data_IF_004029714220
#
_entry.id   IF_004029714220
#
_cell.length_a   1.000
_cell.length_b   1.000
_cell.length_c   1.000
_cell.angle_alpha   90.00
_cell.angle_beta   90.00
_cell.angle_gamma   90.00
#
_symmetry.space_group_name_H-M   'P 1'
#
loop_
_entity.id
_entity.type
_entity.pdbx_description
1 polymer ?
#
# COMPACT_ATOMS: atom_id res chain seq x y z
N UNK A 1 13.25 -44.03 -38.45
CA UNK A 1 13.26 -44.28 -36.66
C UNK A 1 13.51 -43.34 -35.56
N UNK A 2 12.85 -42.12 -35.72
CA UNK A 2 12.87 -41.13 -34.61
C UNK A 2 11.98 -40.19 -34.35
N UNK A 3 10.82 -40.40 -34.78
CA UNK A 3 9.30 -40.15 -34.41
C UNK A 3 8.69 -39.85 -33.38
N UNK A 4 8.76 -41.49 -32.52
CA UNK A 4 8.04 -41.67 -31.69
C UNK A 4 8.79 -41.13 -30.16
N UNK A 5 9.64 -40.90 -30.32
CA UNK A 5 10.44 -39.79 -28.96
C UNK A 5 9.91 -38.49 -28.72
N UNK A 6 9.57 -37.59 -30.41
CA UNK A 6 9.46 -36.36 -30.19
C UNK A 6 7.70 -36.33 -30.05
N UNK A 7 7.16 -37.14 -29.99
CA UNK A 7 5.69 -37.05 -30.16
C UNK A 7 5.40 -37.30 -28.69
N UNK A 8 6.38 -38.41 -28.18
CA UNK A 8 5.80 -38.27 -26.45
C UNK A 8 6.30 -36.92 -25.57
N UNK A 9 7.05 -35.89 -25.92
CA UNK A 9 7.63 -35.46 -25.54
C UNK A 9 6.57 -33.86 -25.65
N UNK A 10 6.53 -33.73 -27.14
CA UNK A 10 4.89 -33.09 -27.00
C UNK A 10 3.98 -32.86 -26.32
N UNK A 11 3.31 -34.83 -26.24
CA UNK A 11 2.44 -35.02 -25.46
C UNK A 11 2.61 -34.69 -24.17
N UNK A 12 3.99 -34.86 -23.29
CA UNK A 12 4.38 -34.27 -22.07
C UNK A 12 4.21 -32.59 -21.70
N UNK A 13 4.57 -31.93 -23.08
CA UNK A 13 4.95 -30.96 -23.19
C UNK A 13 3.37 -29.88 -22.39
N UNK A 14 2.42 -31.08 -23.71
CA UNK A 14 0.93 -30.15 -23.91
C UNK A 14 0.04 -30.72 -22.92
N UNK A 15 0.36 -31.56 -21.92
CA UNK A 15 -0.05 -32.21 -20.82
C UNK A 15 0.17 -31.25 -19.07
N UNK A 16 1.27 -30.91 -19.47
CA UNK A 16 1.98 -30.13 -18.73
C UNK A 16 1.42 -28.82 -18.51
N UNK A 17 1.11 -28.29 -19.98
CA UNK A 17 0.58 -26.77 -19.93
C UNK A 17 -0.91 -26.58 -18.94
N UNK A 18 -1.52 -28.17 -19.44
CA UNK A 18 -3.17 -28.27 -19.48
C UNK A 18 -3.13 -28.32 -17.21
N UNK A 19 -1.77 -28.83 -16.94
CA UNK A 19 -2.20 -29.59 -15.82
C UNK A 19 -1.72 -28.01 -14.92
N UNK A 20 -0.96 -26.57 -15.67
CA UNK A 20 -1.30 -25.51 -14.47
C UNK A 20 -3.05 -24.62 -14.46
N UNK A 21 -3.45 -25.62 -13.93
CA UNK A 21 -4.75 -25.16 -13.52
C UNK A 21 -5.02 -23.75 -13.11
N UNK A 22 -6.46 -23.06 -13.47
CA UNK A 22 -6.65 -22.04 -13.44
C UNK A 22 -6.18 -21.61 -11.67
N UNK A 23 -6.31 -22.20 -10.69
CA UNK A 23 -6.02 -21.96 -9.86
C UNK A 23 -4.37 -21.91 -9.07
N UNK A 24 -3.67 -22.19 -10.23
CA UNK A 24 -2.14 -21.77 -10.09
C UNK A 24 -1.74 -20.22 -10.54
N UNK A 25 -2.80 -19.91 -11.25
CA UNK A 25 -2.32 -18.80 -12.04
C UNK A 25 -3.75 -17.56 -11.47
N UNK A 26 -4.51 -18.10 -10.34
CA UNK A 26 -5.08 -17.36 -9.01
C UNK A 26 -4.49 -16.65 -8.14
N UNK A 27 -3.38 -17.97 -7.64
CA UNK A 27 -2.61 -17.81 -6.39
C UNK A 27 -1.44 -17.05 -6.49
N UNK A 28 -1.16 -16.98 -8.01
CA UNK A 28 -0.12 -15.80 -8.30
C UNK A 28 -0.45 -14.45 -8.85
N UNK A 29 -1.88 -14.47 -8.98
CA UNK A 29 -2.41 -13.04 -9.60
C UNK A 29 -3.09 -12.28 -8.03
N UNK A 30 -2.86 -13.13 -7.12
CA UNK A 30 -3.81 -13.09 -5.60
C UNK A 30 -2.34 -12.20 -4.75
N UNK A 31 -1.37 -13.39 -5.14
CA UNK A 31 0.38 -12.78 -4.66
C UNK A 31 0.64 -11.80 -4.82
N UNK A 32 0.63 -11.31 -6.43
CA UNK A 32 0.96 -10.03 -7.14
C UNK A 32 0.40 -8.41 -6.16
N UNK A 33 -0.87 -8.84 -6.26
CA UNK A 33 -1.53 -7.86 -5.72
C UNK A 33 -0.90 -7.59 -4.57
N UNK A 34 -0.74 -8.41 -3.39
CA UNK A 34 -0.98 -7.73 -2.62
C UNK A 34 0.53 -7.92 -2.19
N UNK A 35 1.53 -7.81 -2.82
CA UNK A 35 3.27 -7.37 -2.80
C UNK A 35 3.06 -5.62 -3.61
N UNK A 36 2.24 -5.78 -4.33
CA UNK A 36 2.21 -4.30 -5.09
C UNK A 36 1.42 -3.74 -4.02
N UNK A 37 0.35 -3.92 -3.25
CA UNK A 37 -0.38 -2.90 -2.31
C UNK A 37 0.75 -2.28 -0.89
N UNK A 38 1.55 -3.83 -0.60
CA UNK A 38 2.61 -3.98 0.67
C UNK A 38 4.00 -2.78 -0.12
N UNK A 39 4.06 -2.30 -1.03
CA UNK A 39 5.46 -1.74 -1.77
C UNK A 39 4.52 -0.78 -1.73
N UNK A 40 3.61 -0.20 -2.34
CA UNK A 40 3.30 1.16 -2.84
C UNK A 40 2.62 1.98 -1.07
N UNK A 41 1.98 0.96 0.29
CA UNK A 41 2.32 1.42 1.23
C UNK A 41 3.60 1.63 1.93
N UNK A 42 4.71 1.20 1.51
CA UNK A 42 5.81 1.69 2.26
C UNK A 42 6.45 2.89 1.64
N UNK A 43 5.95 2.93 0.26
CA UNK A 43 6.15 4.17 -0.43
C UNK A 43 5.39 5.50 0.28
N UNK A 44 3.91 5.20 0.75
CA UNK A 44 3.10 5.91 1.45
C UNK A 44 4.14 6.04 2.92
N UNK A 45 3.87 5.22 3.60
CA UNK A 45 5.04 5.63 4.94
C UNK A 45 6.39 6.42 4.85
N UNK A 46 7.11 6.14 3.61
CA UNK A 46 8.61 7.24 3.39
C UNK A 46 7.70 8.40 3.38
N UNK A 47 6.70 8.53 2.43
CA UNK A 47 6.30 10.08 2.02
C UNK A 47 5.80 10.61 3.71
N UNK A 48 4.78 10.07 4.31
CA UNK A 48 4.87 10.64 5.97
C UNK A 48 5.91 11.14 7.19
N UNK A 49 6.87 9.90 6.93
CA UNK A 49 8.43 10.03 7.66
C UNK A 49 8.95 11.27 7.15
N UNK A 50 9.19 11.53 5.79
CA UNK A 50 9.57 12.82 4.96
C UNK A 50 8.69 13.99 5.43
N UNK A 51 7.33 14.50 5.47
CA UNK A 51 6.65 14.97 5.59
C UNK A 51 6.56 15.52 7.28
N UNK A 52 6.92 14.78 8.06
CA UNK A 52 7.01 15.01 9.73
C UNK A 52 8.20 15.55 10.00
N UNK A 53 9.71 14.94 9.03
CA UNK A 53 10.87 15.94 9.01
C UNK A 53 10.55 16.98 8.83
N UNK A 54 9.95 17.37 7.47
CA UNK A 54 9.48 18.77 6.79
C UNK A 54 9.21 19.90 7.87
N UNK A 55 7.70 19.20 8.72
CA UNK A 55 7.26 19.89 9.37
C UNK A 55 8.34 19.87 10.56
N UNK A 56 8.86 19.80 11.13
CA UNK A 56 9.79 19.58 12.53
C UNK A 56 10.71 21.23 11.72
N UNK A 57 11.33 20.83 10.66
CA UNK A 57 12.33 21.68 10.26
C UNK A 57 11.61 23.31 10.04
N UNK A 58 10.24 22.99 9.75
CA UNK A 58 9.76 24.58 9.83
C UNK A 58 9.13 24.92 11.13
N UNK A 59 9.17 24.21 12.04
CA UNK A 59 9.10 24.60 13.21
C UNK A 59 6.69 24.40 13.53
N UNK A 60 6.79 23.30 12.89
CA UNK A 60 5.17 23.30 13.04
C UNK A 60 4.59 22.40 13.58
N UNK A 61 5.67 21.54 14.00
CA UNK A 61 5.47 20.40 14.89
C UNK A 61 5.36 20.89 16.56
N UNK A 62 4.62 20.51 17.54
CA UNK A 62 4.25 21.31 18.70
C UNK A 62 5.36 20.48 19.53
N UNK A 63 6.17 21.06 20.27
CA UNK A 63 7.48 20.68 20.67
C UNK A 63 6.47 20.07 22.20
N UNK A 64 5.18 20.06 22.49
CA UNK A 64 4.63 19.77 23.62
C UNK A 64 4.49 18.45 23.69
N UNK A 65 3.93 17.63 22.25
CA UNK A 65 3.91 16.46 22.09
C UNK A 65 4.74 15.33 22.01
N UNK A 66 6.05 15.80 22.75
CA UNK A 66 7.15 15.09 22.62
C UNK A 66 8.25 15.02 21.62
N UNK A 67 9.30 14.17 21.76
CA UNK A 67 10.61 13.87 20.51
C UNK A 67 10.08 13.71 19.59
N UNK A 68 10.50 14.41 18.54
CA UNK A 68 10.21 13.69 16.75
C UNK A 68 10.77 12.54 17.15
N UNK A 69 11.49 12.09 17.55
CA UNK A 69 12.47 11.11 17.23
C UNK A 69 11.31 10.03 17.50
N UNK A 70 10.44 9.91 18.94
CA UNK A 70 10.02 8.88 18.86
C UNK A 70 8.34 8.76 17.88
N UNK A 71 8.30 10.19 17.36
CA UNK A 71 6.87 9.97 16.11
C UNK A 71 7.84 9.28 15.14
N UNK A 72 8.92 9.03 14.75
CA UNK A 72 9.40 8.93 13.64
C UNK A 72 9.56 7.37 13.58
N UNK A 73 10.01 6.40 14.79
CA UNK A 73 10.11 5.62 15.17
C UNK A 73 8.40 4.41 14.92
N UNK A 74 7.76 5.54 16.07
CA UNK A 74 6.66 4.75 15.95
C UNK A 74 5.71 4.87 14.50
N UNK A 75 5.73 5.70 13.65
CA UNK A 75 5.43 6.25 12.27
C UNK A 75 6.04 4.70 11.44
N UNK A 76 7.58 4.66 11.64
CA UNK A 76 8.28 3.68 10.59
C UNK A 76 8.07 1.60 11.50
N UNK A 77 8.02 1.99 12.77
CA UNK A 77 6.94 0.81 13.72
C UNK A 77 6.03 0.32 12.73
N UNK A 78 4.82 0.98 12.74
CA UNK A 78 3.60 0.51 12.04
C UNK A 78 3.62 0.39 10.44
N UNK A 79 4.78 1.56 9.57
CA UNK A 79 4.80 1.50 8.26
C UNK A 79 5.08 -0.73 7.95
N UNK A 80 6.45 -0.47 9.07
CA UNK A 80 6.64 -1.71 8.76
C UNK A 80 6.16 -3.17 9.86
N UNK A 81 5.00 -3.24 10.22
CA UNK A 81 4.18 -4.22 10.57
C UNK A 81 2.76 -4.08 9.78
N UNK A 82 2.29 -2.98 9.23
CA UNK A 82 1.27 -3.17 8.20
C UNK A 82 2.50 -3.97 7.13
N UNK A 83 3.11 -3.04 6.32
CA UNK A 83 3.99 -3.86 5.43
C UNK A 83 4.36 -5.53 5.64
N UNK A 84 4.56 -6.23 6.82
CA UNK A 84 4.99 -7.46 6.86
C UNK A 84 3.60 -8.50 6.93
N UNK A 85 2.65 -7.73 7.37
CA UNK A 85 1.55 -8.20 7.61
C UNK A 85 0.81 -8.50 5.54
N UNK A 86 0.61 -7.59 5.00
CA UNK A 86 0.60 -7.41 3.39
C UNK A 86 1.59 -8.33 2.30
N UNK A 87 2.76 -8.33 3.37
CA UNK A 87 3.44 -9.19 2.50
C UNK A 87 3.71 -10.74 2.77
N UNK A 88 4.13 -10.85 4.19
CA UNK A 88 4.10 -12.64 4.86
C UNK A 88 2.89 -13.30 4.60
N UNK A 89 1.70 -12.17 5.58
CA UNK A 89 0.47 -12.91 5.83
C UNK A 89 -0.49 -12.81 4.26
N UNK A 90 -0.17 -11.88 3.62
CA UNK A 90 -1.34 -11.67 2.62
C UNK A 90 -2.67 -11.21 3.17
N UNK A 91 -2.99 -10.84 4.66
CA UNK A 91 -3.78 -10.51 5.58
C UNK A 91 -5.01 -9.55 4.83
N UNK A 92 -6.60 -10.16 3.92
CA UNK A 92 -7.36 -9.39 3.87
C UNK A 92 -8.05 -8.53 4.67
N UNK A 93 -8.05 -9.22 5.93
CA UNK A 93 -8.41 -8.35 6.77
C UNK A 93 -7.66 -7.22 7.29
N UNK A 94 -6.51 -6.91 7.60
CA UNK A 94 -5.35 -6.13 7.30
C UNK A 94 -5.44 -4.93 6.76
N UNK A 95 -5.64 -5.79 4.80
CA UNK A 95 -6.04 -4.71 4.13
C UNK A 95 -7.26 -3.60 4.12
N UNK A 96 -8.60 -4.08 4.17
CA UNK A 96 -9.37 -3.77 5.03
C UNK A 96 -10.00 -2.77 5.86
N UNK A 97 -8.68 -3.18 7.38
CA UNK A 97 -8.79 -2.65 8.31
C UNK A 97 -8.10 -1.02 7.71
N UNK A 98 -6.90 -1.14 7.35
CA UNK A 98 -6.45 -0.11 6.74
C UNK A 98 -7.01 0.69 5.88
N UNK A 99 -7.43 0.25 4.90
CA UNK A 99 -8.66 0.59 3.68
C UNK A 99 -9.02 1.74 4.32
N UNK A 100 -10.12 1.30 5.45
CA UNK A 100 -11.07 1.46 6.10
C UNK A 100 -10.81 2.98 7.09
N UNK A 101 -9.15 2.94 7.66
CA UNK A 101 -8.49 4.39 8.41
C UNK A 101 -7.96 4.95 7.68
N UNK A 102 -7.70 5.04 6.32
CA UNK A 102 -7.09 5.73 5.54
C UNK A 102 -8.71 6.65 4.72
N UNK A 103 -9.80 5.58 4.60
CA UNK A 103 -11.05 6.66 3.99
C UNK A 103 -11.48 7.48 4.83
N UNK A 104 -11.40 7.09 6.60
CA UNK A 104 -11.95 8.06 7.54
C UNK A 104 -11.16 9.05 7.51
N UNK A 105 -10.05 9.17 6.97
CA UNK A 105 -9.04 10.43 7.23
C UNK A 105 -9.17 11.20 6.08
N UNK A 106 -10.18 10.94 4.72
CA UNK A 106 -10.24 11.95 3.38
C UNK A 106 -11.17 13.45 4.23
N UNK A 107 -12.34 12.77 4.99
CA UNK A 107 -12.81 14.69 5.19
C UNK A 107 -12.06 15.16 5.68
N UNK A 108 -10.85 14.91 6.37
CA UNK A 108 -10.02 16.03 7.34
C UNK A 108 -8.94 16.74 6.35
N UNK A 109 -8.66 15.76 5.20
CA UNK A 109 -7.70 16.23 4.08
C UNK A 109 -8.46 17.23 3.20
N UNK A 110 -9.77 16.42 3.10
CA UNK A 110 -10.81 17.89 2.03
C UNK A 110 -10.91 18.78 2.58
N UNK A 111 -11.53 18.98 3.46
CA UNK A 111 -11.65 20.50 4.75
C UNK A 111 -10.17 21.05 4.40
N UNK A 112 -9.09 20.85 4.79
CA UNK A 112 -7.49 21.28 4.53
C UNK A 112 -7.06 21.82 2.69
N UNK A 113 -7.44 21.38 2.13
CA UNK A 113 -7.41 21.16 0.91
C UNK A 113 -8.39 22.41 0.39
N UNK A 114 -9.72 22.47 0.62
CA UNK A 114 -10.73 23.42 0.06
C UNK A 114 -11.21 24.16 0.41
N UNK A 115 -11.42 23.83 2.05
CA UNK A 115 -11.62 25.23 3.16
C UNK A 115 -10.48 25.54 4.05
N UNK A 116 -9.38 25.91 3.65
CA UNK A 116 -8.33 26.12 4.46
C UNK A 116 -9.10 27.57 5.71
N UNK A 117 -9.12 27.27 6.90
CA UNK A 117 -8.92 28.33 7.84
C UNK A 117 -7.92 29.66 7.93
N UNK A 118 -8.34 30.60 8.28
CA UNK A 118 -7.46 31.32 8.23
C UNK A 118 -6.10 31.38 9.41
N UNK A 119 -6.08 30.34 10.14
CA UNK A 119 -4.98 29.85 10.91
C UNK A 119 -4.54 28.65 10.06
N UNK A 120 -4.69 28.38 8.89
CA UNK A 120 -4.22 27.15 8.27
C UNK A 120 -2.34 26.94 7.92
N UNK A 121 -1.61 26.11 9.01
CA UNK A 121 -0.43 25.30 9.08
C UNK A 121 0.18 25.28 7.83
N UNK A 122 -0.29 24.88 7.05
CA UNK A 122 0.32 24.27 5.64
C UNK A 122 -0.56 24.82 4.31
N UNK A 123 0.41 25.04 3.61
CA UNK A 123 -0.38 25.22 1.90
C UNK A 123 -1.19 24.00 2.03
N UNK A 124 -2.30 24.49 0.65
CA UNK A 124 -3.91 23.87 -0.06
C UNK A 124 -3.02 22.66 -0.58
N UNK A 125 -2.35 22.83 -1.36
CA UNK A 125 -1.16 22.32 -2.71
C UNK A 125 -0.48 20.87 -1.73
N UNK A 126 -0.32 20.96 -0.28
CA UNK A 126 0.28 19.58 0.50
C UNK A 126 -1.06 19.08 0.91
N UNK A 127 -2.36 19.27 0.91
CA UNK A 127 -3.50 18.50 1.11
C UNK A 127 -3.45 17.70 -0.02
N UNK A 128 -3.56 18.69 -1.32
CA UNK A 128 -4.39 18.03 -2.22
C UNK A 128 -3.01 17.08 -2.85
N UNK A 129 -2.12 17.28 -2.69
CA UNK A 129 -1.12 16.18 -2.37
C UNK A 129 -1.37 14.93 -1.85
N UNK A 130 -1.46 14.87 -0.43
CA UNK A 130 -1.90 13.87 0.22
C UNK A 130 -3.19 13.15 0.32
N UNK A 131 -3.83 13.52 -0.47
CA UNK A 131 -5.38 13.00 -1.21
C UNK A 131 -4.98 11.87 -2.34
N UNK A 132 -4.36 13.01 -3.49
CA UNK A 132 -3.83 11.74 -4.27
C UNK A 132 -2.90 10.63 -3.97
N UNK A 133 -2.16 10.71 -2.88
CA UNK A 133 -1.41 9.87 -2.70
C UNK A 133 -2.13 8.67 -2.03
N UNK A 134 -3.21 9.34 -0.81
CA UNK A 134 -4.35 8.00 -0.08
C UNK A 134 -5.32 7.49 -1.61
N UNK A 135 -5.91 8.36 -2.15
CA UNK A 135 -6.12 7.50 -3.40
C UNK A 135 -5.94 6.84 -3.38
N UNK A 136 -4.32 6.72 -4.40
CA UNK A 136 -4.37 5.48 -4.99
C UNK A 136 -3.39 5.00 -4.40
N UNK A 137 -3.17 4.71 -2.63
CA UNK A 137 -2.93 3.95 -1.87
C UNK A 137 -4.61 3.23 -1.34
N UNK A 138 -5.34 3.96 -1.37
CA UNK A 138 -6.94 2.94 -1.15
C UNK A 138 -7.16 2.14 -2.39
N UNK A 139 -6.95 2.74 -3.47
CA UNK A 139 -7.05 1.77 -4.76
C UNK A 139 -6.74 0.83 -4.68
N UNK A 140 -4.85 0.88 -3.95
CA UNK A 140 -4.42 -0.90 -4.42
C UNK A 140 -4.69 -1.50 -3.45
N UNK A 141 -5.22 -0.97 -1.59
CA UNK A 141 -5.58 -2.06 -1.03
C UNK A 141 -7.15 -2.68 -1.01
N UNK A 142 -7.72 -1.89 -1.81
CA UNK A 142 -9.13 -2.19 -2.29
C UNK A 142 -8.67 -3.58 -3.08
N UNK A 143 -8.09 -3.30 -4.09
CA UNK A 143 -6.97 -4.48 -5.28
C UNK A 143 -7.12 -5.72 -4.38
N UNK A 144 -6.21 -5.64 -3.26
CA UNK A 144 -5.67 -6.55 -2.73
C UNK A 144 -7.06 -7.13 -1.40
N UNK A 145 -7.70 -6.00 -0.67
CA UNK A 145 -8.91 -6.78 0.00
C UNK A 145 -9.72 -6.91 -0.43
N UNK A 146 -10.70 -6.74 -1.61
CA UNK A 146 -11.98 -7.13 -2.35
C UNK A 146 -11.78 -7.63 -3.58
N UNK A 147 -11.18 -7.51 -4.63
CA UNK A 147 -10.40 -8.49 -5.72
C UNK A 147 -9.63 -9.33 -5.36
N UNK A 148 -10.38 -10.01 -4.63
CA UNK A 148 -9.99 -11.95 -4.68
C UNK A 148 -10.32 -12.86 -5.61
#
# INVERSE_FOLDING_TARGET
MTDSSQDLAQGRAAGQEQSQGPDARSGDARTRKFRQAAFWYLHVGLLYEGAVVAMWRNGLVNPIRGPIVLWLLLGAAIVALVFWGLWFRRSVWLARGIWALHALRLPSMIEGAFMPGPDAALPEAFYLTAIVVIVINLWMLARAGWDL
#
